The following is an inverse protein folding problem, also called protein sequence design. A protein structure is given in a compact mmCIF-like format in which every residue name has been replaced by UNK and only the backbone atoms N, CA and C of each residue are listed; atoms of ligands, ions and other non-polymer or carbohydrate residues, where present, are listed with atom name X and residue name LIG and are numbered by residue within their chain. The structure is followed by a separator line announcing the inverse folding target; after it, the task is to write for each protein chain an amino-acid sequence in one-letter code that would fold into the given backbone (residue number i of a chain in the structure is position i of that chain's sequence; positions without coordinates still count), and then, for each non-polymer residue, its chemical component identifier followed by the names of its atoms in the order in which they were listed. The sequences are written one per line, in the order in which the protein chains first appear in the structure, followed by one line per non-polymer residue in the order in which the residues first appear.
data_IF_997173294907
#
_entry.id   IF_997173294907
#
_cell.length_a   1.000
_cell.length_b   1.000
_cell.length_c   1.000
_cell.angle_alpha   90.00
_cell.angle_beta   90.00
_cell.angle_gamma   90.00
#
_symmetry.space_group_name_H-M   'P 1'
#
loop_
_entity.id
_entity.type
_entity.pdbx_description
1 polymer ?
#
# COMPACT_ATOMS: atom_id res chain seq x y z
N UNK A 1 22.29 20.34 6.15
CA UNK A 1 22.43 18.53 5.44
C UNK A 1 20.18 19.07 4.98
N UNK A 2 19.69 19.53 6.30
CA UNK A 2 18.14 19.46 5.94
C UNK A 2 17.50 20.24 4.97
N UNK A 3 18.32 21.78 4.76
CA UNK A 3 18.21 22.91 3.54
C UNK A 3 18.70 22.68 2.45
N UNK A 4 19.75 21.51 2.02
CA UNK A 4 20.52 21.62 1.49
C UNK A 4 20.39 20.19 0.20
N UNK A 5 20.14 19.13 1.14
CA UNK A 5 20.12 17.85 0.97
C UNK A 5 18.53 17.56 0.73
N UNK A 6 17.71 17.65 1.44
CA UNK A 6 16.45 17.18 1.34
C UNK A 6 15.81 18.18 0.04
N UNK A 7 15.69 19.11 -0.34
CA UNK A 7 14.99 19.61 -1.47
C UNK A 7 15.98 19.24 -2.51
N UNK A 8 17.13 18.92 -2.82
CA UNK A 8 17.85 18.23 -3.90
C UNK A 8 17.41 16.92 -4.30
N UNK A 9 17.00 16.24 -2.90
CA UNK A 9 16.42 14.74 -3.22
C UNK A 9 15.36 14.67 -3.50
N UNK A 10 14.36 15.89 -3.29
CA UNK A 10 12.71 15.48 -2.83
C UNK A 10 12.15 14.93 -4.39
N UNK A 11 12.78 15.17 -5.53
CA UNK A 11 11.95 14.25 -6.87
C UNK A 11 11.79 12.84 -6.37
N UNK A 12 13.37 12.04 -6.03
CA UNK A 12 13.64 10.89 -5.71
C UNK A 12 12.92 10.47 -3.69
N UNK A 13 12.58 11.41 -3.33
CA UNK A 13 12.16 11.02 -2.07
C UNK A 13 10.66 11.11 -2.16
N UNK A 14 10.08 11.55 -2.90
CA UNK A 14 8.48 11.37 -3.57
C UNK A 14 8.23 9.76 -4.18
N UNK A 15 8.99 9.83 -5.18
CA UNK A 15 9.13 8.26 -5.95
C UNK A 15 9.04 7.34 -5.03
N UNK A 16 10.41 7.40 -4.22
CA UNK A 16 10.27 6.19 -2.76
C UNK A 16 9.32 5.81 -2.11
N UNK A 17 8.25 7.31 -1.77
CA UNK A 17 7.78 7.46 -0.75
C UNK A 17 6.29 6.64 -1.76
N UNK A 18 5.71 7.08 -2.76
CA UNK A 18 4.88 6.52 -3.36
C UNK A 18 5.24 4.74 -3.95
N UNK A 19 6.29 4.16 -3.91
CA UNK A 19 6.84 2.92 -3.93
C UNK A 19 6.54 2.74 -2.68
N UNK A 20 6.91 2.75 -1.58
CA UNK A 20 6.76 2.85 -0.27
C UNK A 20 5.33 1.74 0.16
N UNK A 21 4.85 3.33 -0.87
CA UNK A 21 2.79 2.85 -0.36
C UNK A 21 2.42 2.09 -1.12
N UNK A 22 2.46 1.51 -2.63
CA UNK A 22 2.19 0.76 -3.15
C UNK A 22 2.40 -0.77 -2.55
N UNK A 23 4.28 -0.66 -2.25
CA UNK A 23 4.57 -2.01 -2.03
C UNK A 23 3.95 -2.44 -0.58
N UNK A 24 3.38 -1.45 0.29
CA UNK A 24 3.05 -1.88 1.64
C UNK A 24 1.79 -2.43 1.31
N UNK A 25 0.91 -2.21 0.74
CA UNK A 25 -0.68 -2.15 0.56
C UNK A 25 -0.64 -3.80 -0.83
N UNK A 26 0.68 -3.93 -1.24
CA UNK A 26 0.23 -5.34 -2.16
C UNK A 26 1.10 -6.23 -1.87
N UNK A 27 1.65 -6.57 -0.74
CA UNK A 27 2.54 -7.03 0.30
C UNK A 27 1.38 -8.47 0.75
N UNK A 28 0.80 -9.01 0.21
CA UNK A 28 -0.28 -10.28 0.98
C UNK A 28 1.09 -11.38 1.46
N UNK A 29 0.40 -12.18 2.25
CA UNK A 29 1.14 -13.14 2.98
C UNK A 29 2.40 -13.29 4.18
N UNK A 30 2.80 -11.73 4.00
CA UNK A 30 3.91 -11.52 4.65
C UNK A 30 3.29 -11.92 6.71
N UNK A 31 2.00 -11.94 7.07
CA UNK A 31 1.37 -12.45 8.34
C UNK A 31 1.78 -13.96 8.17
N UNK A 32 1.42 -14.60 7.69
CA UNK A 32 0.63 -15.89 7.10
C UNK A 32 2.28 -16.54 7.54
N UNK A 33 3.47 -15.84 6.83
CA UNK A 33 4.68 -16.26 6.37
C UNK A 33 5.64 -16.83 7.86
N UNK A 34 5.51 -15.27 8.72
CA UNK A 34 5.92 -15.15 9.78
C UNK A 34 4.88 -16.07 10.99
N UNK A 35 4.34 -15.96 10.95
CA UNK A 35 3.01 -17.11 12.15
C UNK A 35 2.91 -18.34 11.59
N UNK A 36 3.58 -18.84 10.42
CA UNK A 36 3.51 -20.24 10.29
C UNK A 36 2.26 -20.98 10.00
N UNK A 37 0.87 -20.12 10.74
CA UNK A 37 -0.49 -20.16 9.88
C UNK A 37 -1.29 -19.48 8.68
N UNK A 38 -1.97 -20.43 8.56
CA UNK A 38 -2.79 -19.38 7.50
C UNK A 38 -4.11 -20.01 7.94
N UNK A 39 -5.57 -18.85 8.73
CA UNK A 39 -5.17 -17.33 8.52
C UNK A 39 -4.31 -17.28 9.97
N UNK A 40 -3.39 -16.47 9.86
CA UNK A 40 -2.34 -16.15 11.34
C UNK A 40 -3.13 -15.95 12.52
N UNK A 41 -2.52 -16.04 13.77
CA UNK A 41 -3.33 -16.32 15.10
C UNK A 41 -3.81 -15.10 15.20
N UNK A 42 -5.13 -14.57 15.55
CA UNK A 42 -5.67 -13.41 15.82
C UNK A 42 -5.89 -12.62 14.54
N UNK A 43 -5.56 -13.15 13.54
CA UNK A 43 -5.81 -11.95 12.60
C UNK A 43 -4.50 -10.84 12.36
N UNK A 44 -3.49 -11.07 13.29
CA UNK A 44 -2.48 -10.51 13.20
C UNK A 44 -1.49 -10.10 12.74
N UNK A 45 -1.20 -8.91 11.33
CA UNK A 45 -1.14 -8.79 9.92
C UNK A 45 -1.66 -8.54 9.03
N UNK A 46 -3.09 -9.54 9.37
CA UNK A 46 -3.60 -10.02 8.12
C UNK A 46 -4.30 -8.48 7.43
N UNK A 47 -3.70 -8.38 5.94
CA UNK A 47 -3.91 -7.17 5.40
C UNK A 47 -5.28 -7.58 4.39
N UNK A 48 -5.12 -6.10 3.71
CA UNK A 48 -6.63 -6.21 3.01
C UNK A 48 -6.65 -7.02 1.76
N UNK A 49 -5.53 -7.06 1.02
CA UNK A 49 -5.40 -7.74 0.09
C UNK A 49 -5.03 -9.52 0.62
N UNK A 50 -4.80 -10.04 2.05
CA UNK A 50 -4.75 -11.13 1.78
C UNK A 50 -6.19 -11.64 2.33
N UNK A 51 -7.07 -10.59 2.65
CA UNK A 51 -8.92 -11.21 2.52
C UNK A 51 -9.21 -11.18 1.67
N UNK A 52 -8.69 -10.26 0.26
CA UNK A 52 -9.34 -10.14 -0.75
C UNK A 52 -8.90 -11.36 -1.81
N UNK A 53 -7.78 -12.03 -1.22
CA UNK A 53 -7.11 -13.06 -2.00
C UNK A 53 -7.95 -14.75 -1.51
N UNK A 54 -8.36 -14.45 0.06
CA UNK A 54 -9.17 -15.48 0.44
C UNK A 54 -10.55 -15.34 -0.41
N UNK A 55 -10.78 -14.43 -0.02
CA UNK A 55 -12.47 -14.45 -0.92
C UNK A 55 -12.33 -14.50 -2.64
N UNK A 56 -11.07 -14.23 -3.15
CA UNK A 56 -11.20 -15.01 -4.44
C UNK A 56 -10.42 -16.17 -5.09
N UNK A 57 -9.72 -16.85 -4.07
CA UNK A 57 -8.95 -18.29 -4.29
C UNK A 57 -10.02 -19.23 -3.47
N UNK A 58 -10.09 -19.02 -2.40
CA UNK A 58 -10.66 -20.19 -1.33
C UNK A 58 -12.88 -19.83 -1.45
N UNK A 59 -12.68 -19.05 -1.68
CA UNK A 59 -14.63 -19.19 -1.68
C UNK A 59 -15.22 -18.60 -2.79
N UNK A 60 -14.30 -18.55 -3.77
CA UNK A 60 -14.64 -18.32 -5.37
C UNK A 60 -15.29 -17.13 -5.43
N UNK A 61 -15.62 -16.38 -4.74
CA UNK A 61 -16.29 -15.01 -4.97
C UNK A 61 -15.55 -13.79 -5.45
N UNK A 62 -15.21 -14.03 -6.68
CA UNK A 62 -14.21 -13.10 -7.65
C UNK A 62 -14.93 -11.87 -7.93
N UNK A 63 -16.39 -11.75 -7.70
CA UNK A 63 -16.91 -10.63 -8.06
C UNK A 63 -16.45 -9.24 -6.80
N UNK A 64 -16.71 -10.00 -5.06
CA UNK A 64 -16.85 -9.21 -3.84
C UNK A 64 -15.33 -8.79 -3.78
N UNK A 65 -14.52 -9.77 -4.56
CA UNK A 65 -12.37 -9.57 -4.32
C UNK A 65 -12.47 -8.42 -5.60
N UNK A 66 -13.19 -8.26 -6.32
CA UNK A 66 -12.73 -7.14 -7.36
C UNK A 66 -13.53 -5.70 -6.67
N UNK A 67 -14.72 -5.83 -5.87
CA UNK A 67 -15.26 -4.86 -5.28
C UNK A 67 -14.14 -4.05 -4.40
N UNK A 68 -13.09 -5.49 -3.71
CA UNK A 68 -12.60 -5.02 -2.25
C UNK A 68 -11.12 -4.38 -3.19
N UNK A 69 -11.00 -4.71 -4.00
CA UNK A 69 -9.72 -4.35 -4.76
C UNK A 69 -9.89 -2.96 -5.27
N UNK A 70 -10.96 -2.46 -5.98
CA UNK A 70 -11.35 -0.88 -6.35
C UNK A 70 -11.17 -0.28 -4.95
N UNK A 71 -11.86 -0.64 -3.86
CA UNK A 71 -11.78 0.23 -2.61
C UNK A 71 -10.41 0.49 -2.55
N UNK A 72 -9.44 -0.46 -2.07
CA UNK A 72 -7.80 -0.20 -1.59
C UNK A 72 -7.33 0.40 -2.98
N UNK A 73 -8.01 0.61 -4.03
CA UNK A 73 -7.30 1.13 -4.70
C UNK A 73 -7.25 2.79 -4.46
N UNK A 74 -8.77 3.25 -4.17
CA UNK A 74 -9.05 4.16 -4.00
C UNK A 74 -8.47 4.95 -2.55
N UNK A 75 -8.25 4.08 -1.72
CA UNK A 75 -7.61 4.41 -0.35
C UNK A 75 -5.89 4.89 -0.69
N UNK A 76 -5.44 3.57 -1.61
CA UNK A 76 -4.04 4.12 -1.77
C UNK A 76 -3.63 5.19 -2.82
N UNK A 77 -5.02 5.72 -3.51
CA UNK A 77 -4.93 6.91 -4.54
C UNK A 77 -4.85 8.17 -3.40
N UNK A 78 -5.76 7.84 -2.50
CA UNK A 78 -5.42 9.30 -1.59
C UNK A 78 -4.72 9.45 -0.74
N UNK A 79 -4.00 8.22 -0.52
CA UNK A 79 -2.37 8.23 0.35
C UNK A 79 -1.61 8.54 -0.47
N UNK A 80 -1.06 8.47 -1.82
CA UNK A 80 -0.53 9.10 -2.39
C UNK A 80 -0.78 10.43 -3.09
N UNK A 81 -2.05 10.62 -3.40
CA UNK A 81 -2.28 12.40 -3.23
C UNK A 81 -1.97 13.24 -2.23
N UNK A 82 -1.95 12.55 -0.62
CA UNK A 82 -0.91 12.80 0.08
C UNK A 82 0.65 13.34 0.28
N UNK A 83 0.83 11.81 -0.18
CA UNK A 83 2.04 12.33 -0.33
C UNK A 83 3.04 12.99 -1.70
N UNK A 84 2.05 12.89 -2.28
CA UNK A 84 1.97 14.32 -3.60
C UNK A 84 2.12 16.10 -2.61
N UNK A 85 1.03 16.12 -2.08
CA UNK A 85 1.02 17.56 -1.54
C UNK A 85 2.11 17.25 -0.06
N UNK A 86 2.46 16.82 0.42
CA UNK A 86 3.69 16.71 1.04
C UNK A 86 5.18 17.12 0.84
N UNK A 87 5.78 16.19 -0.44
CA UNK A 87 6.99 16.42 -1.11
C UNK A 87 6.72 16.67 -2.90
N UNK A 88 5.32 17.34 -3.53
CA UNK A 88 5.43 18.31 -4.37
C UNK A 88 5.30 19.46 -3.49
N UNK A 89 6.60 19.88 -3.60
CA UNK A 89 6.79 21.36 -3.87
C UNK A 89 5.90 22.08 -5.45
N UNK A 90 4.90 22.89 -5.14
CA UNK A 90 5.05 24.03 -6.42
C UNK A 90 5.88 23.79 -7.22
N UNK A 91 6.19 22.72 -8.37
CA UNK A 91 6.94 23.50 -9.70
C UNK A 91 5.56 24.44 -10.16
N UNK A 92 5.66 25.37 -9.51
CA UNK A 92 4.88 26.58 -10.28
C UNK A 92 6.22 26.95 -11.47
N UNK A 93 6.10 25.64 -13.14
CA UNK A 93 6.81 26.37 -14.09
C UNK A 93 5.53 25.55 -14.99
#
# INVERSE_FOLDING_TARGET
IIYITIPSMKPQMLFGAVMAIVGTFNASGIASAITGAYPPPQYAGWLIVDHMNDYAFTKLEMGYASALSVILLLFCLVLNRSAYRVFGSEERD
#
